data_IF_016651199504
#
_entry.id   IF_016651199504
#
_cell.length_a   1.000
_cell.length_b   1.000
_cell.length_c   1.000
_cell.angle_alpha   90.00
_cell.angle_beta   90.00
_cell.angle_gamma   90.00
#
_symmetry.space_group_name_H-M   'P 1'
#
loop_
_entity.id
_entity.type
_entity.pdbx_description
1 polymer ?
#
# COMPACT_ATOMS: atom_id res chain seq x y z
N UNK A 1 -3.01 -4.48 -27.76
CA UNK A 1 -2.74 -3.66 -26.52
C UNK A 1 -4.21 -2.79 -26.36
N UNK A 2 -5.52 -3.59 -26.17
CA UNK A 2 -7.17 -2.17 -26.33
C UNK A 2 -6.73 -1.32 -25.47
N UNK A 3 -7.17 -0.07 -26.51
CA UNK A 3 -7.13 1.29 -26.27
C UNK A 3 -7.74 1.52 -24.57
N UNK A 4 -8.75 1.09 -23.84
CA UNK A 4 -8.91 0.97 -22.92
C UNK A 4 -8.69 0.81 -21.54
N UNK A 5 -7.02 -0.46 -22.15
CA UNK A 5 -6.17 -0.17 -21.01
C UNK A 5 -5.46 0.68 -20.92
N UNK A 6 -5.15 1.65 -22.18
CA UNK A 6 -4.68 2.66 -22.02
C UNK A 6 -4.51 3.86 -21.71
N UNK A 7 -6.07 4.09 -21.16
CA UNK A 7 -7.29 5.30 -20.80
C UNK A 7 -7.32 4.84 -19.24
N UNK A 8 -6.91 3.85 -18.74
CA UNK A 8 -6.88 2.99 -17.65
C UNK A 8 -5.81 3.93 -16.97
N UNK A 9 -4.71 3.44 -17.73
CA UNK A 9 -2.93 3.97 -17.21
C UNK A 9 -3.06 5.20 -17.07
N UNK A 10 -3.64 6.07 -18.34
CA UNK A 10 -3.47 7.47 -18.24
C UNK A 10 -4.38 7.90 -16.77
N UNK A 11 -5.78 7.35 -16.45
CA UNK A 11 -6.27 7.77 -15.48
C UNK A 11 -5.98 7.70 -14.24
N UNK A 12 -5.15 6.56 -13.67
CA UNK A 12 -4.21 6.13 -12.80
C UNK A 12 -3.02 7.18 -12.32
N UNK A 13 -2.64 7.22 -13.25
CA UNK A 13 -1.19 8.31 -13.16
C UNK A 13 -1.81 9.91 -13.25
N UNK A 14 -2.78 10.13 -13.72
CA UNK A 14 -3.38 11.52 -13.61
C UNK A 14 -3.42 11.89 -12.44
N UNK A 15 -4.28 10.70 -11.44
CA UNK A 15 -5.14 10.70 -10.10
C UNK A 15 -3.77 10.94 -9.13
N UNK A 16 -2.11 9.50 -9.78
CA UNK A 16 -1.56 9.68 -8.87
C UNK A 16 -0.88 11.21 -8.60
N UNK A 17 -0.63 12.17 -9.93
CA UNK A 17 0.05 13.13 -9.92
C UNK A 17 -0.81 14.65 -9.12
N UNK A 18 -2.47 14.23 -9.58
CA UNK A 18 -2.89 14.87 -8.35
C UNK A 18 -3.34 14.68 -7.14
N UNK A 19 -3.04 13.89 -6.66
CA UNK A 19 -2.77 13.58 -5.27
C UNK A 19 -1.63 14.20 -4.59
N UNK A 20 -0.51 13.84 -5.39
CA UNK A 20 0.95 14.25 -5.68
C UNK A 20 0.63 15.74 -4.77
N UNK A 21 0.36 16.44 -5.89
CA UNK A 21 -0.27 17.83 -6.34
C UNK A 21 -1.10 18.54 -4.95
N UNK A 22 -2.19 17.85 -4.47
CA UNK A 22 -2.88 17.93 -3.47
C UNK A 22 -1.91 18.12 -1.77
N UNK A 23 -1.31 16.81 -1.95
CA UNK A 23 0.03 17.35 -1.15
C UNK A 23 1.02 18.18 -1.12
N UNK A 24 1.75 18.28 -1.99
CA UNK A 24 2.62 19.32 -1.88
C UNK A 24 1.62 20.81 -2.20
N UNK A 25 0.68 20.84 -2.03
CA UNK A 25 -0.10 22.21 -2.01
C UNK A 25 -0.59 22.44 -0.35
N UNK A 26 -0.57 21.75 0.60
CA UNK A 26 -0.78 21.33 1.93
C UNK A 26 0.46 22.24 2.45
N UNK A 27 1.64 21.57 2.08
CA UNK A 27 3.17 22.10 2.23
C UNK A 27 3.52 22.97 1.68
N UNK A 28 2.89 23.87 0.86
CA UNK A 28 2.93 25.49 0.23
C UNK A 28 2.61 26.48 1.14
N UNK A 29 1.18 25.87 2.10
CA UNK A 29 0.35 26.70 3.24
C UNK A 29 1.79 26.76 3.93
N UNK A 30 2.04 28.59 4.71
CA UNK A 30 2.37 28.93 5.59
C UNK A 30 2.46 28.30 6.68
N UNK A 31 1.92 27.14 6.63
CA UNK A 31 1.04 26.32 8.52
C UNK A 31 2.08 25.24 8.70
N UNK A 32 2.90 25.76 10.25
CA UNK A 32 3.54 24.50 10.44
C UNK A 32 3.64 23.24 10.21
N UNK A 33 4.55 22.77 9.78
CA UNK A 33 3.93 21.26 10.09
C UNK A 33 4.78 20.36 11.61
N UNK A 34 3.43 20.31 12.01
CA UNK A 34 3.97 19.61 13.07
C UNK A 34 4.64 18.33 13.42
N UNK A 35 4.30 17.72 11.82
CA UNK A 35 5.34 16.10 12.06
C UNK A 35 6.78 16.69 11.39
N UNK A 36 7.32 17.68 11.14
CA UNK A 36 8.66 17.62 10.90
C UNK A 36 9.40 17.24 11.90
N UNK A 37 10.41 16.34 11.53
CA UNK A 37 11.51 16.06 12.35
C UNK A 37 10.70 14.80 13.54
N UNK A 38 9.41 14.94 13.43
CA UNK A 38 8.98 14.04 14.17
C UNK A 38 8.95 12.40 14.01
N UNK A 39 9.07 10.68 14.66
CA UNK A 39 9.41 9.70 14.46
C UNK A 39 8.11 9.33 14.50
N UNK A 40 7.75 7.90 13.40
CA UNK A 40 6.86 7.83 13.73
C UNK A 40 7.00 6.62 14.98
N UNK A 41 6.93 6.41 15.88
CA UNK A 41 7.26 5.82 17.13
C UNK A 41 6.07 4.71 17.30
N UNK A 42 6.11 3.42 17.27
CA UNK A 42 5.28 2.48 17.79
C UNK A 42 5.69 1.89 18.83
N UNK A 43 4.94 1.68 20.37
CA UNK A 43 5.50 0.26 21.12
C UNK A 43 5.31 -0.80 20.49
N UNK A 44 5.79 -1.40 21.08
CA UNK A 44 6.26 -2.77 21.19
C UNK A 44 4.84 -3.76 20.79
N UNK A 45 3.99 -3.30 21.87
CA UNK A 45 2.52 -3.36 22.25
C UNK A 45 1.16 -3.22 20.36
N UNK A 46 1.84 -1.75 20.20
CA UNK A 46 1.15 -1.59 18.74
C UNK A 46 2.12 -2.46 17.65
N UNK A 47 2.90 -1.99 17.69
CA UNK A 47 3.63 -3.28 16.15
C UNK A 47 3.10 -4.49 16.37
N UNK A 48 3.04 -5.38 17.41
CA UNK A 48 2.35 -6.65 17.93
C UNK A 48 1.11 -6.80 16.91
N UNK A 49 0.08 -5.56 17.83
CA UNK A 49 -1.36 -5.37 17.53
C UNK A 49 -1.16 -5.48 15.90
N UNK A 50 -0.64 -4.39 15.23
CA UNK A 50 -0.73 -3.95 13.61
C UNK A 50 -0.36 -5.62 13.17
N UNK A 51 0.97 -6.54 13.20
CA UNK A 51 1.02 -7.42 13.09
C UNK A 51 0.57 -8.46 13.21
N UNK A 52 -0.27 -8.66 13.91
CA UNK A 52 -1.54 -9.74 14.43
C UNK A 52 -2.24 -9.32 13.15
N UNK A 53 -3.05 -8.33 13.30
CA UNK A 53 -4.18 -7.80 12.63
C UNK A 53 -4.09 -8.01 11.45
N UNK A 54 -2.86 -7.23 10.86
CA UNK A 54 -2.41 -7.86 9.31
C UNK A 54 -2.82 -9.74 9.39
N UNK A 55 -1.40 -9.79 9.91
CA UNK A 55 -1.41 -11.38 9.54
C UNK A 55 -3.07 -12.07 9.10
N UNK A 56 -3.43 -12.00 11.00
CA UNK A 56 -5.26 -12.44 10.84
C UNK A 56 -5.83 -12.30 9.69
N UNK A 57 -5.99 -10.53 9.23
CA UNK A 57 -6.74 -9.94 8.05
C UNK A 57 -6.39 -10.78 6.95
N UNK A 58 -5.16 -11.00 6.96
CA UNK A 58 -4.52 -11.64 5.12
C UNK A 58 -4.88 -12.70 5.13
N UNK A 59 -4.52 -13.43 6.31
CA UNK A 59 -4.98 -14.49 6.44
C UNK A 59 -6.64 -14.97 6.18
N UNK A 60 -7.30 -14.50 6.85
CA UNK A 60 -8.79 -14.46 6.87
C UNK A 60 -9.10 -14.21 5.01
N UNK A 61 -8.56 -12.74 4.71
CA UNK A 61 -9.41 -12.66 3.47
C UNK A 61 -8.55 -13.88 2.42
N UNK A 62 -7.59 -14.55 2.58
CA UNK A 62 -7.26 -15.58 1.43
C UNK A 62 -7.86 -16.85 2.02
N UNK A 63 -8.39 -16.82 3.33
CA UNK A 63 -9.38 -18.49 3.66
C UNK A 63 -10.58 -18.35 2.85
N UNK A 64 -11.51 -16.58 3.23
CA UNK A 64 -12.07 -16.98 2.16
C UNK A 64 -12.64 -17.05 0.79
N UNK A 65 -11.23 -16.64 0.12
CA UNK A 65 -10.93 -16.48 -1.69
C UNK A 65 -10.48 -18.41 -1.59
N UNK A 66 -9.66 -19.34 -0.86
CA UNK A 66 -9.39 -20.41 -0.76
C UNK A 66 -10.45 -21.24 -0.94
N UNK A 67 -11.35 -21.22 -0.35
CA UNK A 67 -12.29 -21.99 -0.20
C UNK A 67 -12.96 -22.37 -1.98
N UNK A 68 -12.49 -21.04 -2.60
CA UNK A 68 -13.31 -21.32 -4.42
C UNK A 68 -12.16 -21.96 -5.17
N UNK A 69 -10.85 -22.42 -4.63
CA UNK A 69 -10.11 -23.14 -5.64
C UNK A 69 -10.20 -24.48 -4.83
N UNK A 70 -10.20 -25.43 -6.02
CA UNK A 70 -9.51 -27.29 -5.19
C UNK A 70 -7.74 -27.40 -5.12
N UNK A 71 -6.82 -26.05 -4.93
CA UNK A 71 -5.74 -26.68 -5.12
C UNK A 71 -5.45 -25.84 -3.60
N UNK A 72 -6.04 -26.15 -2.68
CA UNK A 72 -5.70 -26.42 -1.15
C UNK A 72 -4.11 -25.52 -0.69
N UNK A 73 -3.63 -26.97 -0.79
CA UNK A 73 -2.00 -26.68 -0.72
C UNK A 73 -1.50 -25.69 -0.84
N UNK A 74 -1.33 -25.46 -2.19
CA UNK A 74 -0.79 -24.11 -2.98
C UNK A 74 -1.36 -22.75 -2.47
N UNK A 75 -2.41 -22.77 -2.05
CA UNK A 75 -3.12 -21.79 -1.29
C UNK A 75 -2.98 -21.19 0.18
N UNK A 76 -2.27 -22.08 0.81
CA UNK A 76 -1.37 -22.72 2.19
C UNK A 76 -0.56 -22.17 1.77
N UNK A 77 0.37 -22.60 0.92
CA UNK A 77 1.72 -21.59 0.52
C UNK A 77 1.72 -20.43 0.33
N UNK A 78 1.11 -19.67 -0.17
CA UNK A 78 0.36 -18.61 -1.41
C UNK A 78 0.56 -17.56 0.27
N UNK A 79 -0.77 -18.40 1.17
CA UNK A 79 -0.90 -17.55 2.45
C UNK A 79 0.15 -17.51 3.37
N UNK A 80 1.48 -18.18 3.31
CA UNK A 80 2.37 -18.06 4.27
C UNK A 80 3.43 -17.26 3.62
N UNK A 81 3.67 -17.00 2.42
CA UNK A 81 4.41 -16.29 1.14
C UNK A 81 3.43 -14.68 1.13
N UNK A 82 2.18 -14.02 1.42
CA UNK A 82 1.64 -13.14 2.03
C UNK A 82 1.58 -13.11 2.95
N UNK A 83 1.82 -13.51 3.75
CA UNK A 83 1.54 -13.31 5.37
C UNK A 83 2.96 -12.86 5.56
N UNK A 84 4.45 -13.26 5.18
CA UNK A 84 5.55 -12.96 5.64
C UNK A 84 5.94 -11.62 4.72
N UNK A 85 5.28 -11.13 3.79
CA UNK A 85 5.88 -9.98 2.57
C UNK A 85 5.03 -8.88 3.24
N UNK A 86 3.96 -9.39 3.66
CA UNK A 86 2.74 -8.04 4.59
C UNK A 86 3.64 -7.60 5.82
N UNK A 87 4.27 -8.45 6.37
CA UNK A 87 5.03 -7.74 7.79
C UNK A 87 6.31 -7.35 6.96
N UNK A 88 6.78 -7.72 5.94
CA UNK A 88 8.28 -6.56 5.43
C UNK A 88 7.37 -5.31 4.83
N UNK A 89 6.19 -5.41 4.39
CA UNK A 89 5.70 -4.40 3.35
C UNK A 89 5.23 -3.18 4.87
N UNK A 90 4.87 -3.56 5.96
CA UNK A 90 4.50 -3.22 6.83
C UNK A 90 6.29 -2.01 7.87
N UNK A 91 7.17 -3.28 7.81
CA UNK A 91 8.28 -2.65 8.16
C UNK A 91 9.20 -1.13 7.22
N UNK A 92 8.80 -1.62 5.94
CA UNK A 92 8.87 -0.18 5.15
C UNK A 92 7.92 0.81 4.83
N UNK A 93 6.65 0.16 4.64
CA UNK A 93 5.44 1.58 4.75
C UNK A 93 5.63 2.55 6.10
N UNK A 94 6.39 2.01 7.18
CA UNK A 94 6.67 3.01 8.02
C UNK A 94 7.63 4.06 8.05
N UNK A 95 8.75 3.67 7.37
CA UNK A 95 9.96 5.12 6.90
C UNK A 95 9.67 5.39 6.03
N UNK A 96 8.71 4.66 5.23
CA UNK A 96 8.22 5.63 3.57
C UNK A 96 7.24 6.75 3.97
N UNK A 97 6.01 6.56 4.77
CA UNK A 97 5.51 7.36 5.25
C UNK A 97 5.95 8.20 6.25
N UNK A 98 6.67 8.44 7.23
CA UNK A 98 7.57 9.23 8.32
C UNK A 98 8.18 10.32 6.73
N UNK A 99 8.87 9.72 5.28
CA UNK A 99 9.49 10.76 5.40
C UNK A 99 8.70 11.96 4.18
N UNK A 100 7.01 11.13 3.70
CA UNK A 100 6.38 11.58 2.89
C UNK A 100 5.66 12.46 3.70
N UNK A 101 6.02 12.62 5.09
CA UNK A 101 4.71 13.52 6.02
C UNK A 101 5.65 14.73 6.53
N UNK A 102 7.18 14.78 6.18
CA UNK A 102 8.18 15.52 6.57
C UNK A 102 8.03 16.59 5.45
N UNK A 103 8.48 16.64 4.11
CA UNK A 103 8.54 17.43 3.21
C UNK A 103 7.72 17.06 1.85
N UNK A 104 7.56 18.31 1.04
CA UNK A 104 7.28 18.32 -0.24
C UNK A 104 7.31 16.89 -0.95
N UNK A 105 6.79 15.72 -1.81
CA UNK A 105 7.19 14.95 -2.68
C UNK A 105 7.63 15.25 -4.34
N UNK A 106 8.92 15.61 -4.30
CA UNK A 106 9.14 15.47 -5.09
C UNK A 106 9.53 14.51 -6.56
N UNK A 107 8.91 14.93 -7.90
CA UNK A 107 9.34 13.76 -8.73
C UNK A 107 9.82 12.61 -8.77
N UNK A 108 11.61 12.83 -8.03
CA UNK A 108 12.13 11.83 -7.64
C UNK A 108 11.80 11.10 -6.49
N UNK A 109 11.14 10.98 -5.97
CA UNK A 109 10.17 10.31 -4.98
C UNK A 109 9.94 9.11 -5.13
N UNK A 110 9.68 8.46 -6.74
CA UNK A 110 9.23 7.19 -7.48
C UNK A 110 10.65 5.91 -7.36
N UNK A 111 11.96 7.33 -7.52
CA UNK A 111 13.20 6.42 -7.03
C UNK A 111 13.87 6.61 -5.76
N UNK A 112 12.98 6.80 -4.57
CA UNK A 112 13.41 7.13 -3.34
C UNK A 112 13.09 5.14 -2.72
N UNK A 113 14.64 4.98 -2.27
CA UNK A 113 14.53 3.84 -1.76
C UNK A 113 13.42 3.15 -0.81
N UNK A 114 13.30 3.37 0.11
CA UNK A 114 12.45 3.02 0.55
C UNK A 114 10.64 3.08 0.07
N UNK A 115 10.32 3.84 -0.87
CA UNK A 115 8.90 3.30 -2.42
C UNK A 115 9.72 2.37 -2.92
N UNK A 116 10.63 2.20 -3.42
CA UNK A 116 10.94 0.70 -4.14
C UNK A 116 10.91 -0.27 -3.96
N UNK A 117 11.61 -0.43 -2.19
CA UNK A 117 11.08 -1.33 -1.86
C UNK A 117 9.95 -2.06 -1.08
N UNK A 118 9.10 -0.85 -0.91
CA UNK A 118 7.68 -0.98 -0.23
C UNK A 118 7.03 -1.42 -1.65
N UNK A 119 7.23 -0.95 -2.61
CA UNK A 119 6.36 -1.17 -3.99
C UNK A 119 6.82 -2.51 -4.51
N UNK A 120 8.33 -3.02 -4.59
CA UNK A 120 8.83 -4.00 -4.82
C UNK A 120 8.33 -5.22 -3.89
N UNK A 121 8.25 -5.18 -2.59
CA UNK A 121 7.68 -6.64 -1.79
C UNK A 121 5.89 -6.16 -1.96
N UNK A 122 5.22 -5.30 -2.32
CA UNK A 122 3.81 -5.15 -2.52
C UNK A 122 3.69 -6.13 -4.27
N UNK A 123 4.29 -5.66 -5.25
CA UNK A 123 4.55 -6.76 -6.34
C UNK A 123 4.83 -8.12 -6.20
N UNK A 124 5.62 -8.44 -5.17
CA UNK A 124 6.21 -9.76 -4.81
C UNK A 124 4.83 -10.54 -4.00
N UNK A 125 3.97 -9.66 -3.33
CA UNK A 125 2.79 -10.13 -2.90
C UNK A 125 1.72 -11.02 -3.47
N UNK A 126 1.60 -9.81 -4.31
CA UNK A 126 0.33 -9.73 -5.61
C UNK A 126 0.86 -10.75 -6.61
N UNK A 127 2.29 -10.71 -7.12
CA UNK A 127 2.95 -11.69 -8.15
C UNK A 127 2.67 -13.16 -7.31
N UNK A 128 2.85 -13.35 -6.53
CA UNK A 128 2.86 -14.73 -5.40
C UNK A 128 1.72 -14.77 -5.77
N UNK A 129 0.41 -13.91 -4.99
CA UNK A 129 -0.48 -14.44 -5.17
C UNK A 129 -1.29 -15.15 -6.41
N UNK A 130 -1.38 -14.16 -7.72
CA UNK A 130 -1.61 -14.48 -9.33
C UNK A 130 -1.28 -15.80 -9.47
N UNK A 131 0.31 -16.11 -9.53
CA UNK A 131 1.09 -17.09 -9.27
C UNK A 131 0.04 -18.51 -9.24
N UNK A 132 0.04 -18.47 -7.74
CA UNK A 132 -1.16 -19.45 -6.89
C UNK A 132 -2.55 -19.38 -7.49
N UNK A 133 -3.17 -18.31 -8.33
CA UNK A 133 -4.19 -18.47 -8.98
C UNK A 133 -3.92 -18.65 -10.64
N UNK A 134 -2.91 -18.53 -10.63
CA UNK A 134 -2.61 -19.07 -12.48
C UNK A 134 -2.70 -20.55 -12.96
N UNK A 135 -3.13 -21.33 -11.87
CA UNK A 135 -3.19 -22.76 -11.94
C UNK A 135 -5.16 -22.74 -12.19
N UNK A 136 -5.70 -21.86 -12.13
CA UNK A 136 -7.39 -21.48 -11.87
C UNK A 136 -7.94 -20.40 -13.04
N UNK A 137 -7.37 -20.54 -14.63
CA UNK A 137 -7.94 -19.64 -15.18
C UNK A 137 -9.60 -19.98 -15.63
N UNK A 138 -9.94 -18.38 -15.81
CA UNK A 138 -11.28 -18.13 -16.07
C UNK A 138 -12.10 -17.69 -14.94
N UNK A 139 -12.19 -18.62 -14.03
CA UNK A 139 -13.17 -18.55 -13.15
C UNK A 139 -13.00 -17.53 -11.96
N UNK A 140 -11.54 -17.24 -11.11
CA UNK A 140 -11.38 -16.55 -10.06
C UNK A 140 -10.86 -15.48 -10.38
N UNK A 141 -11.00 -14.88 -12.28
CA UNK A 141 -10.51 -13.03 -11.87
C UNK A 141 -11.06 -12.04 -11.14
N UNK A 142 -12.50 -12.12 -10.78
CA UNK A 142 -13.21 -11.10 -10.37
C UNK A 142 -12.97 -11.19 -8.66
N UNK A 143 -12.55 -12.34 -8.28
CA UNK A 143 -12.10 -12.77 -6.86
C UNK A 143 -10.71 -12.25 -6.41
N UNK A 144 -9.47 -12.37 -7.35
CA UNK A 144 -8.60 -11.91 -7.40
C UNK A 144 -8.34 -10.19 -7.39
N UNK A 145 -9.67 -9.67 -8.34
CA UNK A 145 -9.45 -8.19 -8.06
C UNK A 145 -10.47 -7.84 -6.95
N UNK A 146 -10.87 -8.32 -6.30
CA UNK A 146 -12.10 -8.37 -4.90
C UNK A 146 -10.41 -8.81 -3.64
N UNK A 147 -9.64 -9.58 -3.67
CA UNK A 147 -8.62 -9.46 -3.19
C UNK A 147 -7.76 -8.27 -3.11
N UNK A 148 -7.11 -8.02 -4.36
CA UNK A 148 -6.12 -6.55 -4.56
C UNK A 148 -7.12 -5.77 -3.71
N UNK A 149 -8.07 -5.03 -4.15
CA UNK A 149 -9.48 -3.94 -3.71
C UNK A 149 -9.25 -4.36 -2.41
N UNK A 150 -9.75 -5.07 -1.43
CA UNK A 150 -9.59 -5.50 -0.08
C UNK A 150 -8.30 -5.24 1.00
N UNK A 151 -7.26 -5.81 0.16
CA UNK A 151 -5.36 -5.85 0.85
C UNK A 151 -5.12 -4.53 0.54
N UNK A 152 -5.59 -3.72 -0.24
CA UNK A 152 -5.24 -2.14 -0.96
C UNK A 152 -6.24 -1.41 0.43
N UNK A 153 -6.98 -1.99 0.77
CA UNK A 153 -8.22 -0.82 1.45
C UNK A 153 -7.28 -0.97 3.13
N UNK A 154 -6.66 -2.40 2.98
CA UNK A 154 -6.14 -2.89 4.85
C UNK A 154 -4.64 -1.96 4.74
N UNK A 155 -4.06 -2.18 3.80
CA UNK A 155 -2.61 -0.84 3.57
C UNK A 155 -3.18 0.51 3.47
N UNK A 156 -4.14 0.92 3.37
CA UNK A 156 -4.35 2.35 2.99
C UNK A 156 -4.97 2.48 4.76
N UNK A 157 -5.61 1.39 5.76
CA UNK A 157 -6.27 1.66 6.61
C UNK A 157 -4.96 1.66 7.91
N UNK A 158 -3.85 1.01 7.33
CA UNK A 158 -2.72 0.68 8.05
C UNK A 158 -1.79 1.81 7.91
N UNK A 159 -1.84 2.29 7.38
CA UNK A 159 -0.74 3.80 6.80
C UNK A 159 -1.44 4.91 7.06
N UNK A 160 -2.29 4.74 7.52
CA UNK A 160 -3.49 6.06 8.23
C UNK A 160 -3.27 6.11 9.96
N UNK A 161 -3.33 4.86 10.25
CA UNK A 161 -2.63 4.56 11.43
C UNK A 161 -1.59 4.71 12.19
N UNK A 162 -0.13 4.66 10.99
CA UNK A 162 1.03 5.05 11.46
C UNK A 162 0.89 6.56 11.11
N UNK A 163 0.22 6.86 10.03
CA UNK A 163 0.71 9.00 9.70
C UNK A 163 0.29 9.47 11.14
N UNK A 164 -0.75 8.72 12.18
CA UNK A 164 -0.98 9.80 13.66
C UNK A 164 -0.09 9.57 14.03
N UNK A 165 -0.15 11.14 14.49
CA UNK A 165 1.66 11.43 15.35
C UNK A 165 0.79 11.20 16.92
N UNK A 166 2.23 10.74 17.38
CA UNK A 166 2.19 10.66 18.98
C UNK A 166 2.29 12.23 19.59
N UNK A 167 1.87 12.10 20.53
CA UNK A 167 2.25 13.68 21.81
C UNK A 167 2.91 12.87 22.60
N UNK A 168 3.41 13.96 23.32
CA UNK A 168 4.73 13.91 24.47
C UNK A 168 4.56 12.75 25.44
N UNK A 169 3.10 12.25 25.69
CA UNK A 169 2.75 11.59 26.34
C UNK A 169 2.48 10.19 25.56
N UNK A 170 3.00 9.76 24.49
CA UNK A 170 3.27 8.58 23.60
C UNK A 170 1.88 8.20 23.19
N UNK A 171 0.24 9.11 23.51
CA UNK A 171 -1.06 8.81 22.97
C UNK A 171 -0.76 9.16 21.11
N UNK A 172 -1.56 8.61 20.66
CA UNK A 172 -1.89 9.05 19.53
C UNK A 172 -2.89 10.12 19.02
N UNK A 173 -2.68 11.26 18.81
CA UNK A 173 -3.51 12.36 18.90
C UNK A 173 -4.06 13.27 17.45
N UNK A 174 -4.49 12.89 16.76
CA UNK A 174 -5.04 13.89 15.10
C UNK A 174 -4.46 15.31 15.34
N UNK A 175 -4.27 15.18 14.43
CA UNK A 175 -3.65 17.03 14.34
C UNK A 175 -5.04 18.21 14.39
N UNK A 176 -4.94 19.24 14.51
CA UNK A 176 -6.35 20.13 15.23
C UNK A 176 -6.46 20.38 13.91
N UNK A 177 -5.51 20.58 12.87
CA UNK A 177 -5.53 21.36 11.52
C UNK A 177 -6.07 20.40 10.76
N UNK A 178 -6.84 20.46 9.83
CA UNK A 178 -7.99 19.65 8.81
C UNK A 178 -6.61 19.14 7.19
N UNK A 179 -5.89 20.42 7.44
CA UNK A 179 -4.49 19.66 6.55
C UNK A 179 -3.60 18.82 6.52
N UNK A 180 -3.96 18.18 7.99
CA UNK A 180 -2.64 17.40 8.09
C UNK A 180 -3.48 15.96 8.65
N UNK A 181 -4.56 15.94 8.46
CA UNK A 181 -5.31 15.27 8.44
C UNK A 181 -5.45 14.73 7.30
N UNK A 182 -5.68 15.70 6.56
CA UNK A 182 -5.60 15.15 5.00
C UNK A 182 -4.21 14.26 4.35
N UNK A 183 -3.06 14.85 5.02
CA UNK A 183 -1.59 14.30 4.74
C UNK A 183 -1.31 13.25 4.94
N UNK A 184 -2.24 12.73 6.54
CA UNK A 184 -2.26 11.38 6.38
C UNK A 184 -2.89 10.11 5.71
N UNK A 185 -4.02 10.62 5.61
CA UNK A 185 -4.64 9.90 4.21
C UNK A 185 -4.24 9.97 3.01
N UNK A 186 -3.64 11.09 2.53
CA UNK A 186 -3.13 10.89 1.24
C UNK A 186 -2.19 10.00 0.69
N UNK A 187 -1.19 10.47 2.33
CA UNK A 187 0.32 9.47 1.60
C UNK A 187 -0.07 8.11 1.62
N UNK A 188 -1.17 7.12 2.06
CA UNK A 188 -0.43 5.48 2.56
C UNK A 188 -1.87 5.07 0.51
N UNK A 189 -3.02 6.39 0.25
CA UNK A 189 -3.36 6.65 -0.96
C UNK A 189 -2.33 6.55 -2.15
N UNK A 190 -1.52 7.35 -2.16
CA UNK A 190 -0.67 7.73 -2.96
C UNK A 190 0.69 6.56 -3.36
N UNK A 191 0.78 6.11 -2.46
CA UNK A 191 1.45 4.93 -2.21
C UNK A 191 1.20 3.56 -2.87
N UNK A 192 0.12 3.41 -2.60
CA UNK A 192 -0.52 2.30 -3.16
C UNK A 192 -1.29 2.33 -4.45
N UNK A 193 -1.44 3.77 -5.29
CA UNK A 193 -1.79 4.30 -6.43
C UNK A 193 -0.18 4.16 -7.20
N UNK A 194 0.57 4.59 -6.82
CA UNK A 194 1.93 4.54 -7.41
C UNK A 194 2.14 3.06 -7.79
N UNK A 195 2.39 2.27 -6.76
CA UNK A 195 2.39 0.82 -6.57
C UNK A 195 1.44 0.27 -7.81
N UNK A 196 0.02 0.35 -7.59
CA UNK A 196 -0.87 -0.21 -8.04
C UNK A 196 -0.20 0.02 -10.26
N UNK A 197 0.23 1.38 -10.32
CA UNK A 197 0.67 1.87 -11.74
C UNK A 197 1.65 0.96 -12.15
N UNK A 198 2.74 0.73 -10.91
CA UNK A 198 4.12 0.06 -11.43
C UNK A 198 3.37 -1.30 -11.09
N UNK A 199 2.54 -2.04 -11.02
CA UNK A 199 2.03 -3.61 -11.46
C UNK A 199 1.85 -3.62 -12.35
N UNK A 200 0.66 -2.40 -12.83
CA UNK A 200 0.39 -2.66 -14.21
C UNK A 200 1.15 -2.68 -15.05
N UNK A 201 2.55 -1.95 -14.80
CA UNK A 201 3.24 -1.58 -15.91
C UNK A 201 4.18 -2.94 -16.29
N UNK A 202 4.66 -3.50 -14.98
CA UNK A 202 5.05 -5.02 -15.09
C UNK A 202 4.44 -5.89 -15.69
N UNK A 203 3.72 -6.04 -15.19
CA UNK A 203 2.11 -6.67 -16.06
C UNK A 203 2.41 -6.91 -17.20
N UNK A 204 1.91 -5.72 -18.03
CA UNK A 204 2.50 -5.56 -19.31
C UNK A 204 3.40 -5.86 -19.79
N UNK A 205 4.64 -5.50 -19.46
CA UNK A 205 5.57 -5.66 -20.22
C UNK A 205 6.34 -7.49 -19.94
N UNK A 206 6.45 -8.02 -19.07
CA UNK A 206 6.22 -9.72 -18.95
C UNK A 206 5.12 -10.18 -19.94
N UNK A 207 3.83 -9.51 -20.24
CA UNK A 207 2.91 -9.96 -21.25
C UNK A 207 3.41 -9.80 -22.90
N UNK A 208 4.17 -8.68 -22.71
CA UNK A 208 4.33 -8.36 -23.92
C UNK A 208 5.67 -9.23 -24.82
N UNK A 209 6.71 -9.67 -23.61
CA UNK A 209 8.10 -10.82 -23.65
C UNK A 209 6.94 -12.26 -23.88
N UNK A 210 5.72 -12.50 -23.27
CA UNK A 210 5.61 -13.71 -23.39
C UNK A 210 4.93 -13.93 -25.14
#
# INVERSE_FOLDING_TARGET
MELDNIIQYAILFLMALFFIGCHNWIFNSQVLNPFKRSTIDLTSQEQLVIYLGLFVGTVLLMFWFAQTSPFILDGLIAIGVTSISSFFIILTLKPLLGEMREDQLSYGFILNQNFLLTACLILFTELSFLNWFKEIAIYVQTQFLIFVALYSVLIIIVGIYFGIPKNDEDKKVLPTQWQWRLVIVLNPIIVVLLTGILIKLLLSIILLIQ
#
